data_IF_795628124027
#
_entry.id   IF_795628124027
#
_cell.length_a   1.000
_cell.length_b   1.000
_cell.length_c   1.000
_cell.angle_alpha   90.00
_cell.angle_beta   90.00
_cell.angle_gamma   90.00
#
_symmetry.space_group_name_H-M   'P 1'
#
loop_
_entity.id
_entity.type
_entity.pdbx_description
1 polymer ?
#
# COMPACT_ATOMS: atom_id res chain seq x y z
N UNK A 1 -51.71 25.80 -18.68
CA UNK A 1 -52.76 27.07 -19.06
C UNK A 1 -52.56 28.02 -18.56
N UNK A 2 -51.93 29.47 -19.09
CA UNK A 2 -51.81 30.77 -18.54
C UNK A 2 -51.31 30.91 -17.36
N UNK A 3 -49.87 31.32 -17.04
CA UNK A 3 -49.11 32.88 -17.21
C UNK A 3 -50.06 33.83 -16.91
N UNK A 4 -49.08 34.79 -16.05
CA UNK A 4 -49.23 36.33 -16.01
C UNK A 4 -48.85 36.56 -14.83
N UNK A 5 -47.68 37.17 -14.76
CA UNK A 5 -46.53 38.39 -15.08
C UNK A 5 -47.12 39.53 -14.13
N UNK A 6 -46.73 40.77 -13.69
CA UNK A 6 -45.54 40.49 -13.99
C UNK A 6 -45.07 42.35 -12.94
N UNK A 7 -44.20 42.68 -12.82
CA UNK A 7 -43.54 44.18 -12.72
C UNK A 7 -43.88 45.47 -11.82
N UNK A 8 -43.22 45.48 -11.08
CA UNK A 8 -42.09 47.05 -10.70
C UNK A 8 -43.18 48.26 -11.01
N UNK A 9 -42.26 48.95 -9.82
CA UNK A 9 -41.37 50.39 -10.46
C UNK A 9 -41.07 50.97 -8.85
N UNK A 10 -39.96 51.40 -8.86
CA UNK A 10 -39.23 52.18 -8.09
C UNK A 10 -39.11 53.77 -8.56
N UNK A 11 -39.11 54.63 -7.36
CA UNK A 11 -39.20 55.89 -7.25
C UNK A 11 -38.45 56.30 -6.16
N UNK A 12 -36.69 56.65 -5.62
CA UNK A 12 -36.34 58.21 -5.69
C UNK A 12 -36.73 58.85 -4.91
N UNK A 13 -36.20 59.41 -4.22
CA UNK A 13 -35.00 60.10 -4.12
C UNK A 13 -34.91 60.91 -2.75
N UNK A 14 -34.10 60.70 -1.50
CA UNK A 14 -32.81 62.21 -0.94
C UNK A 14 -31.84 61.72 -0.68
N UNK A 15 -31.07 62.18 -0.75
CA UNK A 15 -29.43 62.69 -0.20
C UNK A 15 -29.24 63.95 0.62
N UNK A 16 -28.13 63.37 1.67
CA UNK A 16 -27.20 63.98 2.34
C UNK A 16 -25.84 63.26 3.09
N UNK A 17 -24.72 62.72 1.89
CA UNK A 17 -23.45 63.24 2.28
C UNK A 17 -23.17 63.46 3.89
N UNK A 18 -22.27 62.74 4.27
CA UNK A 18 -21.20 63.26 5.09
C UNK A 18 -19.90 62.32 4.46
N UNK A 19 -18.66 62.29 3.97
CA UNK A 19 -17.89 61.46 3.66
C UNK A 19 -16.54 62.14 4.35
N UNK A 20 -15.53 61.35 4.15
CA UNK A 20 -14.23 61.37 5.03
C UNK A 20 -13.96 60.90 6.25
N UNK A 21 -12.72 59.75 6.28
CA UNK A 21 -11.49 59.89 6.01
C UNK A 21 -10.85 58.79 6.49
N UNK A 22 -10.34 57.30 5.53
CA UNK A 22 -9.11 56.47 5.25
C UNK A 22 -8.50 56.33 6.94
N UNK A 23 -8.83 54.60 7.11
CA UNK A 23 -8.29 53.81 8.55
C UNK A 23 -8.07 52.53 7.81
N UNK A 24 -6.87 52.18 6.31
CA UNK A 24 -6.70 51.41 6.44
C UNK A 24 -5.83 50.46 7.39
N UNK A 25 -6.38 49.50 8.12
CA UNK A 25 -6.11 48.87 9.28
C UNK A 25 -5.13 47.54 8.49
N UNK A 26 -3.61 47.89 8.29
CA UNK A 26 -3.14 46.76 8.01
C UNK A 26 -2.51 45.75 9.15
N UNK A 27 -3.31 45.04 9.39
CA UNK A 27 -2.90 43.67 10.31
C UNK A 27 -1.71 43.28 10.50
N UNK A 28 -0.18 43.73 9.68
CA UNK A 28 0.78 43.59 9.96
C UNK A 28 1.17 42.21 11.33
N UNK A 29 0.14 40.67 10.95
CA UNK A 29 1.15 40.23 12.41
C UNK A 29 2.50 39.86 11.99
N UNK A 30 3.17 40.93 12.97
CA UNK A 30 4.60 40.45 13.17
C UNK A 30 4.65 39.48 13.88
N UNK A 31 4.96 37.90 12.69
CA UNK A 31 5.33 36.47 13.31
C UNK A 31 6.76 37.01 13.56
N UNK A 32 7.03 37.48 15.05
CA UNK A 32 8.27 37.11 15.56
C UNK A 32 8.67 35.83 15.60
N UNK A 33 9.71 35.30 15.15
CA UNK A 33 10.29 34.21 14.99
C UNK A 33 11.11 34.32 16.22
N UNK A 34 10.11 33.38 17.07
CA UNK A 34 10.25 32.57 18.31
C UNK A 34 10.81 31.21 17.63
N UNK A 35 11.86 30.71 17.15
CA UNK A 35 12.23 29.50 17.08
C UNK A 35 11.59 28.25 18.06
N UNK A 36 10.62 27.96 17.74
CA UNK A 36 10.53 26.11 18.39
C UNK A 36 10.93 25.74 17.79
N UNK A 37 12.31 25.11 18.03
CA UNK A 37 13.23 24.42 17.92
C UNK A 37 12.45 22.88 18.55
N UNK A 38 11.51 22.23 17.88
CA UNK A 38 10.50 21.23 18.34
C UNK A 38 9.74 20.49 17.54
N UNK A 39 10.22 20.38 15.99
CA UNK A 39 10.29 19.40 15.30
C UNK A 39 10.86 18.84 15.41
N UNK A 40 11.90 17.02 15.56
CA UNK A 40 12.97 16.91 15.63
C UNK A 40 12.29 16.14 13.87
N UNK A 41 13.33 16.28 13.35
CA UNK A 41 13.25 16.45 11.54
C UNK A 41 14.24 14.96 11.79
N UNK A 42 13.50 13.82 11.37
CA UNK A 42 14.01 12.50 12.04
C UNK A 42 14.89 12.44 10.51
N UNK A 43 15.24 13.09 9.76
CA UNK A 43 16.27 13.33 8.47
C UNK A 43 17.56 13.26 8.74
N UNK A 44 17.84 13.83 9.84
CA UNK A 44 19.28 13.48 9.81
C UNK A 44 20.40 12.75 10.83
N UNK A 45 19.73 11.75 11.54
CA UNK A 45 20.14 10.70 12.22
C UNK A 45 20.67 9.73 10.94
N UNK A 46 22.20 9.98 11.30
CA UNK A 46 23.00 8.39 11.06
C UNK A 46 23.12 7.60 11.59
N UNK A 47 22.23 7.45 12.87
CA UNK A 47 22.17 6.31 14.08
C UNK A 47 20.77 5.50 13.61
N UNK A 48 19.68 5.73 12.32
CA UNK A 48 18.63 4.56 12.48
C UNK A 48 19.22 3.15 12.32
N UNK A 49 17.94 2.41 13.07
CA UNK A 49 18.87 0.89 13.00
C UNK A 49 18.60 0.67 11.51
N UNK A 50 19.55 -0.31 11.21
CA UNK A 50 19.58 -1.02 9.47
C UNK A 50 18.88 -2.11 9.76
N UNK A 51 18.19 -2.38 7.94
CA UNK A 51 17.91 -3.79 8.50
C UNK A 51 19.11 -4.58 8.22
N UNK A 52 18.64 -6.02 8.00
CA UNK A 52 19.70 -6.95 7.84
C UNK A 52 20.10 -7.33 6.30
N UNK A 53 20.98 -6.87 6.01
CA UNK A 53 20.89 -6.83 3.96
C UNK A 53 22.10 -7.76 3.52
N UNK A 54 21.94 -9.09 3.23
CA UNK A 54 22.79 -9.89 2.54
C UNK A 54 22.39 -10.15 1.28
N UNK A 55 21.94 -9.16 0.95
CA UNK A 55 21.31 -9.63 -0.63
C UNK A 55 22.28 -8.92 -1.64
N UNK A 56 22.95 -9.57 -2.05
CA UNK A 56 23.88 -10.18 -3.36
C UNK A 56 23.23 -11.12 -4.22
N UNK A 57 24.11 -11.25 -5.60
CA UNK A 57 23.88 -12.25 -6.57
C UNK A 57 23.63 -13.75 -5.91
N UNK A 58 24.63 -13.90 -5.28
CA UNK A 58 25.10 -15.71 -4.86
C UNK A 58 23.49 -15.48 -3.94
N UNK A 59 23.51 -14.80 -2.80
CA UNK A 59 22.45 -14.58 -2.10
C UNK A 59 21.03 -14.88 -2.29
N UNK A 60 20.41 -14.35 -3.23
CA UNK A 60 19.25 -14.08 -3.91
C UNK A 60 19.20 -15.77 -4.78
N UNK A 61 20.18 -16.18 -5.12
CA UNK A 61 20.17 -17.31 -6.34
C UNK A 61 20.16 -18.65 -5.06
N UNK A 62 20.96 -18.32 -3.86
CA UNK A 62 20.67 -19.73 -2.93
C UNK A 62 19.65 -19.34 -2.32
N UNK A 63 18.68 -18.28 -2.13
CA UNK A 63 17.63 -18.26 -0.70
C UNK A 63 16.53 -18.17 -1.17
N UNK A 64 16.30 -17.51 -2.67
CA UNK A 64 15.01 -17.35 -3.21
C UNK A 64 14.14 -18.59 -3.48
N UNK A 65 12.85 -18.89 -3.05
CA UNK A 65 12.18 -19.92 -3.22
C UNK A 65 12.37 -20.33 -4.67
N UNK A 66 12.34 -22.02 -4.50
CA UNK A 66 12.34 -22.28 -5.63
C UNK A 66 10.85 -22.27 -6.59
N UNK A 67 10.15 -22.41 -6.09
CA UNK A 67 8.44 -22.72 -6.49
C UNK A 67 7.93 -21.16 -6.08
N UNK A 68 7.16 -21.37 -7.38
CA UNK A 68 5.85 -20.01 -7.56
C UNK A 68 5.12 -20.50 -6.93
N UNK A 69 3.91 -19.74 -6.35
CA UNK A 69 3.89 -18.25 -6.17
C UNK A 69 5.12 -17.71 -5.03
N UNK A 70 5.68 -16.78 -5.17
CA UNK A 70 6.50 -15.77 -3.96
C UNK A 70 6.21 -14.61 -3.35
N UNK A 71 5.18 -14.23 -4.56
CA UNK A 71 4.47 -13.41 -3.65
C UNK A 71 3.52 -12.48 -2.79
N UNK A 72 3.56 -12.65 -1.69
CA UNK A 72 2.63 -12.58 -0.11
C UNK A 72 2.60 -14.31 -0.59
N UNK A 73 2.22 -14.65 -1.50
CA UNK A 73 1.86 -16.51 -2.00
C UNK A 73 2.71 -17.27 -1.43
N UNK A 74 2.87 -18.37 -0.91
CA UNK A 74 3.40 -19.52 -1.35
C UNK A 74 2.83 -20.70 -0.85
N UNK A 75 3.50 -22.02 -1.43
CA UNK A 75 3.13 -23.31 -0.97
C UNK A 75 2.45 -23.54 0.48
N UNK A 76 3.17 -23.27 1.46
CA UNK A 76 2.73 -22.81 2.85
C UNK A 76 0.89 -22.13 3.19
N UNK A 77 1.32 -20.56 2.63
CA UNK A 77 0.44 -19.65 2.90
C UNK A 77 -0.88 -20.39 1.90
N UNK A 78 -0.50 -20.41 1.13
CA UNK A 78 -1.99 -20.91 -0.21
C UNK A 78 -2.64 -22.66 0.33
N UNK A 79 -1.51 -23.77 1.32
CA UNK A 79 -2.38 -24.74 2.13
C UNK A 79 -3.50 -24.16 3.00
N UNK A 80 -2.86 -22.90 3.83
CA UNK A 80 -3.47 -22.16 5.22
C UNK A 80 -5.02 -21.80 4.32
N UNK A 81 -4.78 -21.46 3.36
CA UNK A 81 -5.81 -19.55 2.58
C UNK A 81 -6.46 -21.28 1.87
N UNK A 82 -6.90 -22.07 1.07
CA UNK A 82 -7.12 -23.17 0.78
C UNK A 82 -8.35 -23.88 1.47
N UNK A 83 -7.60 -24.68 2.96
CA UNK A 83 -8.35 -24.66 4.57
C UNK A 83 -9.07 -23.54 5.07
N UNK A 84 -8.71 -22.87 5.21
CA UNK A 84 -9.77 -21.29 5.78
C UNK A 84 -10.60 -21.54 4.84
N UNK A 85 -10.87 -21.51 3.73
CA UNK A 85 -11.89 -21.07 2.92
C UNK A 85 -13.32 -22.17 3.07
N UNK A 86 -12.93 -23.21 3.57
CA UNK A 86 -13.87 -24.21 4.24
C UNK A 86 -14.73 -23.73 5.68
N UNK A 87 -13.41 -23.47 6.09
CA UNK A 87 -14.05 -23.37 7.53
C UNK A 87 -13.96 -22.36 8.29
N UNK A 88 -13.58 -21.22 7.87
CA UNK A 88 -13.66 -19.80 8.85
C UNK A 88 -14.22 -18.60 7.66
N UNK A 89 -15.37 -18.36 8.28
CA UNK A 89 -16.31 -17.65 7.97
C UNK A 89 -15.73 -16.10 7.33
N UNK A 90 -14.60 -15.51 7.91
CA UNK A 90 -14.37 -14.44 7.96
C UNK A 90 -13.48 -14.59 6.38
N UNK A 91 -12.55 -15.44 6.48
CA UNK A 91 -11.90 -15.85 4.64
C UNK A 91 -12.77 -16.10 3.82
N UNK A 92 -13.57 -16.67 4.05
CA UNK A 92 -14.73 -16.93 3.32
C UNK A 92 -15.84 -15.72 2.67
N UNK A 93 -16.20 -14.97 4.13
CA UNK A 93 -17.04 -13.59 3.53
C UNK A 93 -15.93 -12.65 2.87
N UNK A 94 -14.55 -12.92 2.90
CA UNK A 94 -13.49 -11.45 2.25
C UNK A 94 -13.49 -12.51 1.05
N UNK A 95 -13.57 -13.27 0.72
CA UNK A 95 -12.70 -14.23 -0.41
C UNK A 95 -14.21 -14.08 -1.43
N UNK A 96 -15.39 -14.36 -0.91
CA UNK A 96 -16.78 -13.43 -2.03
C UNK A 96 -17.07 -12.53 -2.27
N UNK A 97 -16.30 -11.38 -1.03
CA UNK A 97 -16.29 -10.23 -1.69
C UNK A 97 -14.97 -9.70 -2.86
N UNK A 98 -14.10 -10.52 -2.87
CA UNK A 98 -13.28 -10.53 -4.15
C UNK A 98 -13.89 -10.93 -5.46
N UNK A 99 -14.67 -12.04 -5.08
CA UNK A 99 -15.52 -12.74 -6.34
C UNK A 99 -16.56 -11.77 -6.97
N UNK A 100 -17.26 -10.81 -5.96
CA UNK A 100 -17.93 -9.66 -6.41
C UNK A 100 -17.36 -8.84 -7.33
N UNK A 101 -15.78 -8.34 -6.49
CA UNK A 101 -15.14 -7.01 -7.28
C UNK A 101 -14.22 -8.12 -8.46
N UNK A 102 -14.13 -8.98 -8.79
CA UNK A 102 -13.86 -9.47 -10.07
C UNK A 102 -14.57 -9.71 -11.09
N UNK A 103 -16.14 -9.88 -10.95
CA UNK A 103 -17.03 -10.16 -11.31
C UNK A 103 -17.54 -8.61 -12.34
N UNK A 104 -17.29 -7.67 -11.56
CA UNK A 104 -17.19 -5.97 -12.11
C UNK A 104 -16.32 -5.93 -12.83
N UNK A 105 -14.80 -6.33 -12.48
CA UNK A 105 -13.72 -6.21 -13.44
C UNK A 105 -13.69 -6.71 -14.44
N UNK A 106 -14.00 -7.84 -14.88
CA UNK A 106 -14.67 -8.24 -16.36
C UNK A 106 -15.20 -7.99 -17.15
N UNK A 107 -16.19 -6.62 -16.35
CA UNK A 107 -17.40 -5.89 -17.50
C UNK A 107 -16.27 -4.65 -17.30
N UNK A 108 -15.55 -4.84 -17.11
CA UNK A 108 -14.98 -2.85 -17.51
C UNK A 108 -13.85 -3.30 -18.86
N UNK A 109 -13.72 -2.13 -19.62
CA UNK A 109 -12.88 -2.07 -20.38
C UNK A 109 -11.10 -2.56 -19.66
N UNK A 110 -10.66 -2.46 -20.83
CA UNK A 110 -8.84 -2.87 -20.68
C UNK A 110 -8.32 -1.39 -20.57
N UNK A 111 -7.62 -1.35 -19.60
CA UNK A 111 -6.86 -0.06 -19.32
C UNK A 111 -5.95 0.65 -20.41
N UNK A 112 -6.27 2.11 -20.34
CA UNK A 112 -5.51 2.98 -21.51
C UNK A 112 -4.50 3.67 -20.50
N UNK A 113 -3.85 3.99 -21.12
CA UNK A 113 -2.56 4.79 -20.40
C UNK A 113 -3.07 6.40 -20.47
N UNK A 114 -4.02 6.84 -19.65
CA UNK A 114 -4.09 7.98 -19.30
C UNK A 114 -3.63 8.80 -18.38
N UNK A 115 -3.02 9.54 -18.49
CA UNK A 115 -2.13 10.39 -17.51
C UNK A 115 -2.74 11.86 -17.52
N UNK A 116 -3.25 11.87 -16.15
CA UNK A 116 -3.63 13.06 -15.66
C UNK A 116 -2.99 14.15 -14.69
N UNK A 117 -2.30 15.68 -15.45
CA UNK A 117 -1.99 16.30 -15.50
C UNK A 117 -0.47 15.53 -15.37
N UNK A 118 0.55 15.34 -14.28
CA UNK A 118 1.94 14.68 -14.05
C UNK A 118 1.36 13.32 -13.62
N UNK A 119 0.41 12.80 -13.37
CA UNK A 119 0.35 11.04 -13.09
C UNK A 119 -0.39 10.28 -13.73
N UNK A 120 0.33 8.95 -13.80
CA UNK A 120 -0.33 7.95 -14.21
C UNK A 120 -0.54 6.83 -13.14
N UNK A 121 -0.89 7.87 -12.13
CA UNK A 121 -0.91 6.67 -10.70
C UNK A 121 -2.30 6.28 -10.76
N UNK A 122 -3.43 6.64 -11.42
CA UNK A 122 -4.78 5.92 -11.08
C UNK A 122 -4.96 4.77 -11.90
N UNK A 123 -4.15 4.97 -13.35
CA UNK A 123 -4.05 3.69 -14.08
C UNK A 123 -3.09 2.90 -13.25
N UNK A 124 -1.97 3.12 -13.04
CA UNK A 124 -1.35 1.78 -11.89
C UNK A 124 -1.91 1.28 -10.50
N UNK A 125 -2.37 2.28 -9.60
CA UNK A 125 -3.43 1.76 -8.81
C UNK A 125 -4.21 0.64 -9.07
N UNK A 126 -5.32 0.87 -10.23
CA UNK A 126 -6.37 0.42 -10.79
C UNK A 126 -5.60 -1.12 -11.20
N UNK A 127 -4.73 -1.23 -12.15
CA UNK A 127 -3.87 -2.41 -12.20
C UNK A 127 -3.60 -2.98 -10.71
N UNK A 128 -3.11 -2.86 -9.83
CA UNK A 128 -2.33 -3.18 -8.78
C UNK A 128 -3.36 -3.67 -8.33
N UNK A 129 -5.22 -3.18 -7.74
CA UNK A 129 -6.46 -3.74 -7.83
C UNK A 129 -6.94 -4.83 -8.88
N UNK A 130 -6.97 -4.67 -9.74
CA UNK A 130 -7.39 -5.82 -11.05
C UNK A 130 -6.33 -7.16 -10.43
N UNK A 131 -4.84 -7.00 -10.27
CA UNK A 131 -4.35 -7.80 -10.32
C UNK A 131 -4.38 -8.56 -8.84
N UNK A 132 -5.04 -7.85 -7.88
CA UNK A 132 -5.28 -8.40 -6.45
C UNK A 132 -6.19 -9.55 -6.98
N UNK A 133 -7.31 -8.46 -7.43
CA UNK A 133 -8.56 -9.46 -7.73
C UNK A 133 -8.68 -10.50 -8.53
N UNK A 134 -8.46 -10.62 -9.55
CA UNK A 134 -8.12 -11.47 -10.96
C UNK A 134 -6.95 -12.48 -10.42
N UNK A 135 -6.69 -12.38 -10.08
CA UNK A 135 -5.41 -13.26 -9.38
C UNK A 135 -5.65 -14.10 -8.39
N UNK A 136 -6.09 -13.44 -7.27
CA UNK A 136 -6.59 -13.96 -6.29
C UNK A 136 -7.50 -15.49 -6.62
N UNK A 137 -8.61 -15.04 -7.71
CA UNK A 137 -9.69 -15.88 -8.45
C UNK A 137 -9.06 -16.32 -9.12
N UNK A 138 -8.24 -16.33 -9.69
CA UNK A 138 -7.55 -17.26 -10.27
C UNK A 138 -6.82 -18.48 -10.02
N UNK A 139 -5.94 -17.85 -8.75
CA UNK A 139 -5.32 -18.97 -8.07
C UNK A 139 -5.97 -19.77 -7.29
N UNK A 140 -7.17 -19.62 -6.75
CA UNK A 140 -8.07 -20.55 -5.75
C UNK A 140 -9.10 -21.27 -6.80
N UNK A 141 -9.21 -20.51 -8.27
CA UNK A 141 -10.20 -21.65 -8.63
C UNK A 141 -10.02 -21.74 -9.97
N UNK A 142 -8.67 -21.61 -10.35
CA UNK A 142 -8.31 -21.78 -11.92
C UNK A 142 -9.05 -21.83 -12.62
N UNK A 143 -10.22 -20.81 -12.79
CA UNK A 143 -10.93 -20.52 -14.13
C UNK A 143 -10.21 -19.95 -15.14
N UNK A 144 -9.95 -20.56 -16.19
CA UNK A 144 -9.73 -20.02 -17.70
C UNK A 144 -9.95 -18.89 -18.49
N UNK A 145 -11.20 -18.33 -17.91
CA UNK A 145 -11.84 -16.86 -18.45
C UNK A 145 -10.95 -15.78 -17.27
N UNK A 146 -11.15 -16.02 -16.15
CA UNK A 146 -10.11 -14.77 -15.78
C UNK A 146 -8.28 -15.09 -16.37
N UNK A 147 -8.06 -16.69 -16.40
CA UNK A 147 -6.76 -16.06 -16.55
C UNK A 147 -6.43 -15.43 -18.21
N UNK A 148 -7.55 -15.90 -19.22
CA UNK A 148 -7.54 -14.92 -20.33
C UNK A 148 -7.58 -13.30 -19.75
N UNK A 149 -8.33 -12.62 -18.90
CA UNK A 149 -8.53 -11.79 -18.66
C UNK A 149 -7.26 -11.13 -18.14
N UNK A 150 -6.71 -11.79 -17.19
CA UNK A 150 -5.15 -11.49 -16.48
C UNK A 150 -4.06 -11.16 -17.69
N UNK A 151 -4.10 -11.98 -18.83
CA UNK A 151 -3.23 -12.08 -20.08
C UNK A 151 -3.71 -10.47 -20.83
N UNK A 152 -4.62 -10.52 -21.00
CA UNK A 152 -5.24 -9.12 -21.66
C UNK A 152 -4.47 -7.76 -21.04
N UNK A 153 -5.08 -7.50 -19.74
CA UNK A 153 -4.60 -6.52 -18.82
C UNK A 153 -3.22 -6.67 -18.45
N UNK A 154 -2.12 -7.69 -18.36
CA UNK A 154 -0.56 -7.90 -18.40
C UNK A 154 -0.41 -7.22 -20.22
N UNK A 155 -0.93 -7.82 -21.00
CA UNK A 155 -0.45 -7.15 -22.52
C UNK A 155 -0.44 -5.55 -22.63
N UNK A 156 -1.63 -5.23 -22.52
CA UNK A 156 -1.85 -3.77 -23.11
C UNK A 156 -1.06 -3.40 -22.13
N UNK A 157 -0.92 -3.29 -20.19
CA UNK A 157 -0.42 -2.12 -19.47
C UNK A 157 1.42 -2.44 -19.81
N UNK A 158 2.26 -3.91 -20.60
CA UNK A 158 3.19 -3.96 -20.80
C UNK A 158 3.89 -3.48 -21.91
N UNK A 159 3.10 -2.95 -23.08
CA UNK A 159 2.79 -2.20 -24.33
C UNK A 159 2.13 -1.21 -24.64
N UNK A 160 2.23 -0.02 -22.79
CA UNK A 160 2.38 0.92 -22.93
C UNK A 160 3.36 1.35 -22.92
N UNK A 161 4.03 3.07 -23.39
CA UNK A 161 4.83 3.19 -24.67
C UNK A 161 5.93 3.76 -23.01
N UNK A 162 5.40 3.84 -21.48
CA UNK A 162 5.71 3.94 -20.65
C UNK A 162 5.44 3.89 -19.07
N UNK A 163 5.93 3.71 -17.96
CA UNK A 163 5.10 3.87 -16.76
C UNK A 163 5.17 4.80 -16.20
N UNK A 164 5.95 5.84 -16.52
CA UNK A 164 5.84 7.25 -16.40
C UNK A 164 7.02 7.50 -15.48
N UNK A 165 8.04 7.52 -15.57
CA UNK A 165 9.41 7.80 -14.66
C UNK A 165 9.74 9.04 -14.37
N UNK A 166 9.01 9.85 -14.78
CA UNK A 166 9.25 11.36 -14.21
C UNK A 166 8.06 11.37 -12.60
N UNK A 167 6.92 10.13 -12.56
CA UNK A 167 6.30 10.74 -11.21
C UNK A 167 6.14 8.57 -10.96
N UNK A 168 7.66 8.36 -10.19
CA UNK A 168 7.98 6.81 -9.75
C UNK A 168 7.20 6.40 -8.68
N UNK A 169 5.67 6.50 -8.02
CA UNK A 169 4.32 6.19 -7.57
C UNK A 169 3.73 5.22 -8.45
N UNK A 170 3.75 5.88 -9.66
CA UNK A 170 3.04 5.06 -10.60
C UNK A 170 3.98 4.02 -11.40
N UNK A 171 4.93 4.11 -11.45
CA UNK A 171 5.87 2.89 -11.90
C UNK A 171 6.11 2.03 -11.08
N UNK A 172 6.20 2.27 -9.51
CA UNK A 172 6.21 1.47 -8.47
C UNK A 172 5.09 0.53 -8.11
N UNK A 173 3.76 1.06 -8.61
CA UNK A 173 2.74 0.53 -8.36
C UNK A 173 1.96 -0.36 -9.51
N UNK A 174 2.49 -0.16 -10.86
CA UNK A 174 2.30 -0.83 -11.84
C UNK A 174 3.38 -1.99 -11.97
N UNK A 175 4.76 -1.95 -11.64
CA UNK A 175 5.26 -2.72 -11.34
C UNK A 175 5.47 -4.13 -10.51
N UNK A 176 4.39 -3.53 -9.30
CA UNK A 176 3.61 -4.38 -8.40
C UNK A 176 3.00 -5.21 -8.99
N UNK A 177 1.99 -4.55 -9.95
CA UNK A 177 0.81 -5.05 -10.26
C UNK A 177 1.15 -6.14 -11.15
N UNK A 178 2.21 -6.03 -12.41
CA UNK A 178 2.70 -6.89 -13.31
C UNK A 178 3.48 -8.04 -12.51
N UNK A 179 3.79 -8.14 -11.89
CA UNK A 179 4.87 -8.62 -10.82
C UNK A 179 3.63 -9.77 -9.82
N UNK A 180 2.66 -9.04 -9.76
CA UNK A 180 1.56 -10.07 -8.97
C UNK A 180 0.94 -10.72 -9.93
N UNK A 181 0.44 -10.39 -11.05
CA UNK A 181 -0.08 -11.23 -12.19
C UNK A 181 0.66 -11.84 -13.23
N UNK A 182 2.01 -12.19 -13.10
CA UNK A 182 3.29 -13.43 -13.12
C UNK A 182 3.41 -14.47 -12.27
N UNK A 183 3.65 -13.68 -10.57
CA UNK A 183 3.65 -14.91 -9.80
C UNK A 183 2.20 -15.57 -9.34
N UNK A 184 1.39 -14.95 -9.21
CA UNK A 184 -0.06 -15.86 -9.17
C UNK A 184 -0.51 -16.08 -10.27
N UNK A 185 -0.25 -16.20 -11.15
CA UNK A 185 -0.21 -17.04 -12.43
C UNK A 185 0.88 -18.31 -12.71
N UNK A 186 1.83 -18.16 -11.74
CA UNK A 186 2.43 -19.55 -11.83
C UNK A 186 3.14 -20.13 -13.27
N UNK A 187 3.24 -19.17 -14.22
CA UNK A 187 3.40 -20.09 -15.44
C UNK A 187 2.12 -20.37 -16.53
N UNK A 188 1.07 -20.23 -15.82
CA UNK A 188 0.01 -20.34 -16.67
C UNK A 188 -0.73 -19.88 -18.04
N UNK A 189 0.39 -18.79 -17.91
CA UNK A 189 0.60 -17.14 -18.98
C UNK A 189 0.73 -17.85 -20.26
N UNK A 190 0.53 -17.46 -21.12
CA UNK A 190 0.89 -17.38 -22.53
C UNK A 190 2.65 -17.36 -22.57
N UNK A 191 4.04 -18.15 -22.89
CA UNK A 191 5.31 -17.58 -23.12
C UNK A 191 5.48 -16.26 -23.50
N UNK A 192 5.19 -15.97 -24.75
CA UNK A 192 5.08 -14.35 -24.92
C UNK A 192 4.59 -13.49 -24.16
N UNK A 193 3.37 -13.71 -23.38
CA UNK A 193 2.99 -12.42 -22.14
C UNK A 193 4.00 -12.27 -20.74
N UNK A 194 4.67 -13.76 -20.74
CA UNK A 194 5.16 -14.12 -19.75
C UNK A 194 6.89 -12.64 -20.18
N UNK A 195 7.17 -13.39 -21.22
CA UNK A 195 8.43 -12.65 -22.07
C UNK A 195 8.28 -11.42 -21.71
N UNK A 196 6.69 -11.14 -22.20
CA UNK A 196 6.96 -9.69 -22.59
C UNK A 196 7.00 -8.49 -21.38
N UNK A 197 5.99 -9.04 -20.09
CA UNK A 197 5.50 -8.56 -18.95
C UNK A 197 7.36 -8.29 -17.84
N UNK A 198 7.88 -9.70 -18.17
CA UNK A 198 9.61 -10.03 -17.42
C UNK A 198 10.18 -8.39 -17.92
N UNK A 199 10.02 -8.39 -20.06
CA UNK A 199 10.88 -7.36 -20.56
C UNK A 199 10.40 -5.85 -19.78
N UNK A 200 9.27 -5.65 -19.83
CA UNK A 200 8.53 -4.84 -18.99
C UNK A 200 8.85 -4.39 -17.99
N UNK A 201 8.62 -4.88 -16.89
CA UNK A 201 9.47 -5.22 -15.33
C UNK A 201 10.85 -4.73 -15.76
N UNK A 202 11.54 -4.78 -16.29
CA UNK A 202 13.08 -4.45 -16.43
C UNK A 202 13.42 -3.21 -17.32
N UNK A 203 12.77 -2.87 -18.31
CA UNK A 203 12.78 -1.40 -19.04
C UNK A 203 11.62 -0.47 -18.63
N UNK A 204 10.56 -0.73 -18.37
CA UNK A 204 9.68 0.39 -17.81
C UNK A 204 9.75 0.39 -16.13
N UNK A 205 9.98 -0.60 -15.68
CA UNK A 205 10.08 -0.63 -14.12
C UNK A 205 11.59 -0.58 -13.00
N UNK A 206 12.37 -1.18 -13.34
CA UNK A 206 13.83 -1.25 -12.74
C UNK A 206 14.68 -0.30 -13.06
N UNK A 207 14.78 -0.48 -14.39
CA UNK A 207 16.21 0.14 -15.05
C UNK A 207 15.74 1.80 -14.96
N UNK A 208 14.41 2.30 -14.84
CA UNK A 208 14.35 3.79 -14.85
C UNK A 208 14.60 3.91 -12.95
N UNK A 209 15.00 2.94 -12.34
CA UNK A 209 14.98 3.62 -10.94
C UNK A 209 16.62 3.79 -10.75
N UNK A 210 17.46 3.50 -11.77
CA UNK A 210 18.97 3.83 -11.93
C UNK A 210 19.31 4.69 -13.40
N UNK A 211 19.27 5.92 -12.40
CA UNK A 211 19.31 7.02 -13.62
C UNK A 211 20.87 7.05 -13.86
N UNK A 212 21.08 7.85 -14.96
CA UNK A 212 22.30 7.46 -15.53
C UNK A 212 23.75 8.43 -15.05
N UNK A 213 23.27 9.25 -14.42
CA UNK A 213 24.14 9.54 -13.13
C UNK A 213 24.70 9.29 -12.41
N UNK A 214 24.20 8.41 -11.87
CA UNK A 214 24.71 7.44 -11.09
C UNK A 214 24.17 7.38 -9.74
N UNK A 215 23.23 8.29 -9.09
CA UNK A 215 23.05 9.10 -8.38
C UNK A 215 21.69 7.90 -8.20
N UNK A 216 21.64 7.42 -6.73
CA UNK A 216 20.29 7.10 -6.26
C UNK A 216 19.46 8.28 -6.38
N UNK A 217 17.80 7.58 -6.70
CA UNK A 217 16.79 8.66 -6.77
C UNK A 217 16.14 8.99 -5.29
N UNK A 218 15.98 9.96 -5.56
CA UNK A 218 15.85 10.79 -3.93
C UNK A 218 14.80 9.98 -3.21
N UNK A 219 13.95 9.03 -3.73
CA UNK A 219 12.99 8.18 -2.95
C UNK A 219 13.13 7.36 -2.28
N UNK A 220 14.36 6.52 -2.97
CA UNK A 220 14.99 5.46 -2.46
C UNK A 220 15.28 5.24 -1.15
N UNK A 221 15.70 6.65 -0.55
CA UNK A 221 16.34 6.95 0.60
C UNK A 221 15.74 7.69 1.15
N UNK A 222 14.73 8.60 1.06
CA UNK A 222 13.62 9.03 1.56
C UNK A 222 12.92 8.53 2.67
N UNK A 223 12.45 9.72 3.64
CA UNK A 223 11.76 9.67 4.79
C UNK A 223 10.33 9.35 4.71
N UNK A 224 9.98 9.56 3.91
CA UNK A 224 8.28 9.58 3.60
C UNK A 224 7.60 8.47 2.33
N UNK A 225 6.44 8.03 2.74
CA UNK A 225 5.40 7.06 1.91
C UNK A 225 6.55 7.01 0.26
N UNK A 226 6.73 7.79 -0.41
CA UNK A 226 7.45 7.26 -1.91
C UNK A 226 8.35 6.24 -1.48
N UNK A 227 8.96 6.28 -0.29
CA UNK A 227 10.60 5.12 -0.46
C UNK A 227 9.52 3.68 0.08
N UNK A 228 8.75 3.84 0.95
CA UNK A 228 8.17 2.36 1.01
C UNK A 228 7.16 1.91 -0.23
N UNK A 229 6.22 2.54 -0.91
CA UNK A 229 5.83 2.12 -2.19
C UNK A 229 7.31 1.84 -3.38
N UNK A 230 7.97 3.23 -3.70
CA UNK A 230 8.68 2.92 -4.77
C UNK A 230 9.71 1.66 -4.30
N UNK A 231 10.38 1.37 -3.46
CA UNK A 231 11.55 0.33 -2.87
C UNK A 231 10.40 -1.05 -2.99
N UNK A 232 9.09 -0.97 -2.38
CA UNK A 232 7.95 -2.33 -2.45
C UNK A 232 7.93 -2.44 -3.92
N UNK A 233 7.64 -1.86 -4.73
CA UNK A 233 7.44 -1.91 -6.06
C UNK A 233 8.23 -2.59 -6.95
N UNK A 234 10.04 -1.73 -6.55
CA UNK A 234 11.05 -2.41 -7.02
C UNK A 234 11.47 -3.86 -6.45
N UNK A 235 11.48 -4.43 -5.67
CA UNK A 235 11.82 -5.12 -4.39
C UNK A 235 10.49 -6.69 -5.78
N UNK A 236 9.41 -6.09 -5.88
CA UNK A 236 8.18 -7.11 -6.12
C UNK A 236 8.73 -7.29 -7.83
N UNK A 237 9.25 -6.44 -8.70
CA UNK A 237 9.68 -7.00 -9.53
C UNK A 237 10.85 -7.35 -9.80
N UNK A 238 11.67 -7.30 -9.05
CA UNK A 238 12.73 -7.43 -8.39
C UNK A 238 13.21 -9.66 -8.44
N UNK A 239 11.96 -9.67 -7.62
CA UNK A 239 11.47 -11.13 -7.39
C UNK A 239 11.43 -11.92 -8.68
N UNK A 240 10.22 -11.26 -9.64
CA UNK A 240 9.75 -11.38 -10.66
C UNK A 240 10.75 -12.18 -11.58
N UNK A 241 11.84 -10.97 -12.02
CA UNK A 241 12.44 -11.70 -12.73
C UNK A 241 13.94 -11.75 -12.53
N UNK A 242 14.29 -11.97 -11.43
CA UNK A 242 15.03 -12.81 -10.69
C UNK A 242 16.31 -14.00 -10.97
N UNK A 243 15.22 -14.96 -11.74
CA UNK A 243 15.82 -16.15 -13.03
C UNK A 243 16.25 -15.22 -14.34
N UNK A 244 15.65 -14.56 -14.78
CA UNK A 244 16.03 -13.32 -16.11
C UNK A 244 17.25 -12.68 -15.50
N UNK A 245 17.32 -11.97 -14.99
CA UNK A 245 18.73 -11.03 -14.22
C UNK A 245 18.99 -10.68 -12.96
N UNK A 246 19.38 -11.95 -12.14
CA UNK A 246 19.72 -12.15 -10.93
C UNK A 246 20.51 -11.23 -10.13
N UNK A 247 21.38 -10.24 -11.04
CA UNK A 247 22.13 -9.45 -11.39
C UNK A 247 21.73 -8.36 -10.77
N UNK A 248 20.62 -7.58 -11.51
CA UNK A 248 19.92 -6.75 -11.76
C UNK A 248 18.93 -6.71 -10.50
N UNK A 249 18.03 -8.10 -10.86
CA UNK A 249 17.41 -8.20 -9.03
C UNK A 249 18.00 -7.77 -7.82
N UNK A 250 19.47 -8.20 -7.83
CA UNK A 250 19.73 -8.61 -6.66
C UNK A 250 20.38 -6.96 -6.18
N UNK A 251 21.05 -6.21 -6.67
CA UNK A 251 21.31 -4.88 -6.82
C UNK A 251 20.23 -3.76 -6.29
N UNK A 252 19.46 -4.07 -7.06
CA UNK A 252 18.05 -3.51 -6.70
C UNK A 252 17.05 -4.04 -5.19
N UNK A 253 16.69 -5.05 -5.25
CA UNK A 253 16.30 -5.71 -3.67
C UNK A 253 17.55 -5.29 -3.03
N UNK A 254 18.75 -4.86 -3.55
CA UNK A 254 19.75 -4.54 -1.81
C UNK A 254 19.84 -2.94 -1.78
N UNK A 255 19.81 -1.98 -2.72
CA UNK A 255 19.44 -0.44 -2.78
C UNK A 255 17.92 -0.58 -1.91
N UNK A 256 17.38 -1.34 -2.20
CA UNK A 256 15.75 -1.34 -1.33
C UNK A 256 15.84 -1.64 -0.13
N UNK A 257 16.41 -2.30 0.56
CA UNK A 257 16.72 -3.05 1.90
C UNK A 257 18.11 -1.74 2.65
N UNK A 258 18.26 -1.45 1.92
CA UNK A 258 19.19 -0.15 2.64
C UNK A 258 18.81 1.23 3.12
N UNK A 259 17.75 1.39 1.88
CA UNK A 259 17.24 2.70 2.09
C UNK A 259 16.18 2.76 2.73
N UNK A 260 15.36 1.57 2.82
CA UNK A 260 14.05 1.55 3.47
C UNK A 260 14.45 2.02 4.66
N UNK A 261 15.20 1.72 5.99
CA UNK A 261 15.08 2.09 6.81
C UNK A 261 14.97 4.24 7.50
N UNK A 262 15.24 4.53 6.28
CA UNK A 262 14.96 6.01 6.00
C UNK A 262 13.59 6.31 6.42
N UNK A 263 12.85 5.57 5.91
CA UNK A 263 11.00 5.76 5.88
C UNK A 263 10.68 5.19 7.19
N UNK A 264 11.46 4.20 7.40
CA UNK A 264 10.69 3.08 9.25
C UNK A 264 11.43 4.08 10.70
N UNK A 265 12.05 4.85 9.95
CA UNK A 265 12.65 5.73 11.35
C UNK A 265 11.33 7.02 11.78
N UNK A 266 10.38 6.78 10.45
CA UNK A 266 8.94 7.65 11.17
C UNK A 266 7.98 6.82 12.13
N UNK A 267 8.39 5.29 11.94
CA UNK A 267 7.31 4.70 13.24
C UNK A 267 8.12 4.56 14.74
N UNK A 268 9.33 5.31 14.55
CA UNK A 268 10.39 5.42 16.44
C UNK A 268 9.65 6.46 16.63
N UNK A 269 9.87 6.02 18.27
CA UNK A 269 10.04 5.05 18.62
C UNK A 269 8.96 4.40 19.20
N UNK A 270 7.88 5.02 19.01
CA UNK A 270 6.47 4.41 19.50
C UNK A 270 5.32 4.25 18.93
N UNK A 271 5.41 4.22 17.31
CA UNK A 271 4.62 4.11 17.05
C UNK A 271 3.82 5.21 16.30
N UNK A 272 4.01 6.26 16.33
CA UNK A 272 2.81 7.28 16.18
C UNK A 272 3.65 7.89 14.69
N UNK A 273 2.59 7.77 13.98
CA UNK A 273 2.55 8.20 12.31
C UNK A 273 2.67 9.38 12.72
N UNK A 274 3.94 10.30 11.60
CA UNK A 274 3.69 12.03 11.75
C UNK A 274 2.90 12.49 10.75
N UNK A 275 2.25 11.58 9.53
CA UNK A 275 1.62 12.37 8.79
C UNK A 275 0.02 12.12 9.15
N UNK A 276 -0.09 11.05 9.74
CA UNK A 276 -1.47 10.86 10.87
C UNK A 276 -2.45 9.80 10.26
N UNK A 277 -3.80 9.76 10.82
CA UNK A 277 -4.50 7.95 10.26
C UNK A 277 -4.14 7.50 8.93
N UNK A 278 -4.49 8.21 8.24
CA UNK A 278 -4.74 7.73 6.72
C UNK A 278 -3.32 7.70 5.92
N UNK A 279 -2.36 8.47 6.54
CA UNK A 279 -0.89 8.20 6.02
C UNK A 279 -0.64 7.18 6.54
N UNK A 280 -0.62 6.67 7.61
CA UNK A 280 0.18 5.71 8.18
C UNK A 280 -1.14 4.22 7.26
N UNK A 281 -1.89 4.55 7.04
CA UNK A 281 -3.11 3.64 5.90
C UNK A 281 -2.46 3.42 4.63
N UNK A 282 -1.53 4.91 4.13
CA UNK A 282 -1.04 4.49 2.95
C UNK A 282 0.52 4.18 2.66
N UNK A 283 0.92 4.69 3.56
CA UNK A 283 2.74 4.15 3.57
C UNK A 283 2.71 2.90 4.31
N UNK A 284 1.85 2.15 5.42
CA UNK A 284 2.57 1.03 6.19
C UNK A 284 1.57 0.14 5.29
N UNK A 285 0.72 0.33 4.54
CA UNK A 285 0.20 -1.03 3.39
C UNK A 285 1.59 -1.19 2.61
N UNK A 286 2.13 -0.49 2.01
CA UNK A 286 3.18 -0.81 1.30
C UNK A 286 4.76 -1.65 1.67
N UNK A 287 4.61 -1.33 3.17
CA UNK A 287 5.52 -1.69 3.73
C UNK A 287 4.85 -3.37 4.44
N UNK A 288 3.75 -3.65 4.74
CA UNK A 288 3.05 -4.74 4.92
C UNK A 288 2.88 -6.18 3.67
N UNK A 289 2.68 -5.16 2.40
CA UNK A 289 2.69 -6.21 1.53
C UNK A 289 4.12 -6.74 1.13
N UNK A 290 5.47 -5.66 1.22
CA UNK A 290 7.05 -5.74 1.15
C UNK A 290 6.96 -6.70 1.54
N UNK A 291 6.64 -6.68 3.01
CA UNK A 291 7.13 -7.95 4.37
C UNK A 291 6.73 -8.95 4.00
N UNK A 292 5.50 -9.37 3.81
CA UNK A 292 4.95 -10.27 3.17
C UNK A 292 5.19 -10.60 2.14
N UNK A 293 6.00 -9.80 0.84
CA UNK A 293 6.67 -10.38 -0.14
C UNK A 293 7.71 -10.86 0.16
N UNK A 294 8.68 -10.43 0.75
CA UNK A 294 10.06 -10.68 1.36
C UNK A 294 10.22 -12.51 2.18
N UNK A 295 9.10 -12.34 3.13
CA UNK A 295 8.66 -13.59 3.88
C UNK A 295 8.46 -14.64 2.98
N UNK A 296 7.42 -14.96 2.04
CA UNK A 296 7.08 -15.58 1.26
C UNK A 296 8.08 -16.20 0.09
N UNK A 297 8.95 -15.18 -0.42
CA UNK A 297 10.35 -15.29 -1.42
C UNK A 297 11.36 -16.12 -0.77
N UNK A 298 11.85 -15.13 0.00
CA UNK A 298 13.05 -16.21 1.64
C UNK A 298 12.80 -16.48 2.75
N UNK A 299 11.76 -16.75 3.30
CA UNK A 299 11.30 -17.39 4.19
C UNK A 299 11.50 -16.18 5.46
N UNK A 300 12.38 -15.10 5.06
CA UNK A 300 12.51 -13.85 6.32
C UNK A 300 12.10 -12.53 5.86
N UNK A 301 12.37 -11.36 6.51
CA UNK A 301 11.60 -9.92 6.43
C UNK A 301 13.18 -8.75 6.56
N UNK A 302 14.09 -9.83 6.94
CA UNK A 302 15.05 -9.19 6.62
C UNK A 302 15.03 -7.96 8.03
N UNK A 303 14.39 -8.32 8.64
CA UNK A 303 13.91 -7.78 10.41
C UNK A 303 13.09 -6.71 10.09
N UNK A 304 12.12 -6.65 8.52
CA UNK A 304 11.64 -4.91 8.30
C UNK A 304 10.25 -5.13 9.23
N UNK A 305 9.20 -6.46 9.50
CA UNK A 305 8.50 -6.23 10.38
C UNK A 305 8.42 -6.31 12.31
N UNK A 306 9.93 -6.05 12.45
CA UNK A 306 10.26 -6.05 13.60
C UNK A 306 11.38 -4.90 13.66
N UNK A 307 11.22 -3.56 12.82
CA UNK A 307 11.80 -1.99 12.88
C UNK A 307 11.11 -1.66 14.09
N UNK A 308 11.79 -0.95 14.75
CA UNK A 308 11.21 -0.17 16.18
C UNK A 308 10.29 0.73 16.09
N UNK A 309 9.31 0.59 16.74
CA UNK A 309 7.87 0.93 16.29
C UNK A 309 6.92 0.83 15.59
N UNK A 310 7.44 -0.04 14.05
CA UNK A 310 6.49 -0.76 13.32
C UNK A 310 5.49 -1.35 13.94
N UNK A 311 5.68 -2.26 14.57
CA UNK A 311 4.34 -3.20 15.23
C UNK A 311 3.51 -2.24 16.31
N UNK A 312 4.21 -1.33 16.91
CA UNK A 312 3.31 -0.19 18.06
C UNK A 312 2.67 0.34 17.04
N UNK A 313 2.94 1.10 16.01
CA UNK A 313 1.91 1.64 15.14
C UNK A 313 0.60 1.06 14.94
N UNK A 314 0.35 -0.11 14.46
CA UNK A 314 -0.98 -1.07 14.61
C UNK A 314 -1.65 0.02 16.22
N UNK A 315 -1.14 0.13 17.20
CA UNK A 315 -1.99 0.67 18.17
C UNK A 315 -1.88 2.35 18.03
N UNK A 316 -1.35 2.93 17.59
CA UNK A 316 -1.87 4.39 17.03
C UNK A 316 -2.98 4.10 16.23
N UNK A 317 -3.23 3.26 15.35
CA UNK A 317 -4.10 3.81 14.36
C UNK A 317 -5.13 2.80 14.98
N UNK A 318 -5.51 1.95 15.53
CA UNK A 318 -6.64 1.95 16.41
C UNK A 318 -7.21 2.99 17.19
N UNK A 319 -6.24 3.50 18.35
CA UNK A 319 -6.76 4.89 19.23
C UNK A 319 -6.87 5.75 18.58
N UNK A 320 -6.82 5.85 16.97
CA UNK A 320 -7.29 7.21 16.31
C UNK A 320 -8.74 6.86 15.58
N UNK A 321 -9.39 5.69 15.85
CA UNK A 321 -10.46 5.38 15.57
C UNK A 321 -11.72 5.65 16.41
N UNK A 322 -12.08 6.97 16.71
CA UNK A 322 -13.09 6.93 17.45
C UNK A 322 -14.37 5.61 18.02
N UNK A 323 -15.39 5.39 18.50
CA UNK A 323 -16.27 4.92 18.30
C UNK A 323 -17.58 5.15 17.41
N UNK A 324 -17.88 6.62 17.01
CA UNK A 324 -18.52 7.20 15.98
C UNK A 324 -17.95 6.61 14.46
N UNK A 325 -16.58 6.26 14.23
CA UNK A 325 -16.61 6.02 12.80
C UNK A 325 -15.39 7.50 12.63
N UNK A 326 -15.68 8.61 13.42
CA UNK A 326 -14.40 10.13 12.69
C UNK A 326 -12.82 9.36 13.72
N UNK A 327 -12.50 9.88 12.98
CA UNK A 327 -11.07 9.60 13.39
C UNK A 327 -10.74 11.24 14.60
N UNK A 328 -9.63 10.85 15.45
CA UNK A 328 -9.06 11.36 16.22
C UNK A 328 -7.91 12.13 15.74
N UNK A 329 -7.67 12.65 14.81
CA UNK A 329 -6.63 12.72 13.60
C UNK A 329 -5.93 14.28 13.98
N UNK A 330 -4.61 14.44 13.31
CA UNK A 330 -3.85 15.89 13.06
C UNK A 330 -3.23 15.37 11.49
N UNK A 331 -2.95 16.81 10.92
CA UNK A 331 -2.49 16.98 9.84
C UNK A 331 -2.89 16.12 8.27
N UNK A 332 -2.42 16.00 7.57
CA UNK A 332 -3.63 15.80 6.21
C UNK A 332 -4.30 14.63 6.77
N UNK A 333 -4.95 14.62 6.96
CA UNK A 333 -5.89 13.27 7.49
C UNK A 333 -7.28 13.54 7.09
N UNK A 334 -7.92 12.16 6.25
CA UNK A 334 -9.37 12.44 6.52
C UNK A 334 -10.26 12.20 7.20
N UNK A 335 -11.64 12.92 7.70
CA UNK A 335 -12.25 12.48 8.44
C UNK A 335 -12.96 11.59 8.91
N UNK A 336 -13.42 10.41 8.08
CA UNK A 336 -13.45 9.17 9.10
C UNK A 336 -13.10 8.27 8.24
N UNK A 337 -12.78 6.90 9.08
CA UNK A 337 -12.63 5.29 8.50
C UNK A 337 -13.32 4.89 7.68
N UNK A 338 -12.66 4.06 6.64
CA UNK A 338 -13.70 2.89 5.65
C UNK A 338 -14.47 2.39 6.04
N UNK A 339 -15.92 1.37 5.69
CA UNK A 339 -16.86 0.84 6.17
C UNK A 339 -16.58 -0.52 6.00
N UNK A 340 -16.04 -0.96 5.26
CA UNK A 340 -14.65 -1.99 5.20
C UNK A 340 -13.74 -2.47 6.40
N UNK A 341 -13.69 -3.43 7.25
CA UNK A 341 -12.43 -3.69 7.76
C UNK A 341 -11.15 -3.91 7.25
N UNK A 342 -10.03 -3.17 8.62
CA UNK A 342 -9.16 -2.45 7.76
C UNK A 342 -7.92 -4.04 7.71
N UNK A 343 -7.82 -3.89 6.84
CA UNK A 343 -7.48 -4.98 5.88
C UNK A 343 -5.56 -4.95 6.60
N UNK A 344 -4.91 -3.87 6.64
CA UNK A 344 -3.92 -3.23 7.26
C UNK A 344 -3.34 -4.20 8.40
N UNK A 345 -4.04 -3.43 9.82
CA UNK A 345 -4.33 -3.77 10.88
C UNK A 345 -4.58 -5.37 10.86
N UNK A 346 -4.91 -5.85 9.63
CA UNK A 346 -5.50 -7.56 9.99
C UNK A 346 -3.86 -8.13 9.93
N UNK A 347 -3.04 -7.61 9.18
CA UNK A 347 -1.58 -7.73 9.21
C UNK A 347 -1.42 -8.15 10.68
N UNK A 348 -1.48 -7.14 11.23
CA UNK A 348 -0.98 -6.85 12.52
C UNK A 348 -0.99 -7.73 13.49
N UNK A 349 -2.64 -7.80 13.40
CA UNK A 349 -3.19 -8.78 14.09
C UNK A 349 -2.48 -10.29 13.71
N UNK A 350 -2.58 -10.85 12.90
CA UNK A 350 -1.99 -12.02 12.35
C UNK A 350 -0.34 -11.83 12.81
N UNK A 351 0.51 -10.86 12.53
CA UNK A 351 1.88 -10.97 13.35
C UNK A 351 1.83 -11.02 14.94
N UNK A 352 0.92 -10.47 15.64
CA UNK A 352 1.25 -10.85 17.27
C UNK A 352 -0.02 -11.35 17.74
N UNK A 353 -0.81 -11.65 17.00
CA UNK A 353 -1.79 -12.58 17.78
C UNK A 353 -2.92 -11.56 18.64
N UNK A 354 -3.07 -10.40 18.33
CA UNK A 354 -3.87 -9.68 19.31
C UNK A 354 -4.81 -9.07 18.89
N UNK A 355 -5.98 -9.49 18.77
CA UNK A 355 -7.72 -9.42 18.78
C UNK A 355 -8.22 -7.85 18.59
N UNK A 356 -7.20 -7.06 18.75
CA UNK A 356 -7.71 -5.34 18.59
C UNK A 356 -7.56 -4.71 17.33
N UNK A 357 -6.41 -5.49 16.72
CA UNK A 357 -6.15 -5.20 15.43
C UNK A 357 -7.03 -6.36 14.19
N UNK A 358 -7.86 -7.10 14.75
CA UNK A 358 -8.72 -7.90 14.19
C UNK A 358 -10.08 -7.91 14.03
N UNK A 359 -10.28 -6.83 13.16
CA UNK A 359 -12.03 -6.34 13.00
C UNK A 359 -13.36 -7.33 12.09
N UNK A 360 -12.98 -8.46 13.03
CA UNK A 360 -14.03 -9.53 12.79
C UNK A 360 -15.43 -9.56 12.40
N UNK A 361 -16.35 -8.31 12.74
CA UNK A 361 -17.32 -8.09 12.77
C UNK A 361 -17.62 -7.11 10.93
N UNK A 362 -16.60 -6.24 11.02
CA UNK A 362 -16.32 -5.64 9.57
C UNK A 362 -15.98 -6.67 8.44
N UNK A 363 -15.13 -7.70 9.24
CA UNK A 363 -15.23 -8.56 7.86
C UNK A 363 -16.40 -9.08 7.54
N UNK A 364 -16.92 -9.86 8.46
CA UNK A 364 -18.57 -9.98 8.25
C UNK A 364 -19.43 -9.55 7.78
N UNK A 365 -19.34 -8.13 7.78
CA UNK A 365 -20.65 -7.38 7.01
C UNK A 365 -20.52 -8.01 5.87
N UNK A 366 -22.33 -7.82 5.15
CA UNK A 366 -23.06 -8.60 3.84
C UNK A 366 -21.97 -7.87 2.76
N UNK A 367 -21.41 -8.87 1.95
CA UNK A 367 -20.84 -8.02 0.63
C UNK A 367 -21.18 -6.97 0.12
N UNK A 368 -22.54 -7.27 0.01
CA UNK A 368 -23.33 -6.25 -0.85
C UNK A 368 -23.41 -5.01 -0.30
N UNK A 369 -22.75 -4.55 1.10
CA UNK A 369 -22.49 -3.54 1.55
C UNK A 369 -21.18 -3.36 2.00
N UNK A 370 -20.08 -4.22 1.81
CA UNK A 370 -19.03 -3.82 1.47
C UNK A 370 -19.02 -3.18 0.48
N UNK A 371 -17.80 -1.98 0.78
CA UNK A 371 -17.27 -0.97 -0.81
C UNK A 371 -16.40 -1.30 -1.52
N UNK A 372 -16.13 -1.39 -2.76
CA UNK A 372 -14.81 -1.98 -3.26
C UNK A 372 -13.68 -1.80 -2.84
N UNK A 373 -13.20 -3.13 -2.97
CA UNK A 373 -11.90 -3.30 -1.64
C UNK A 373 -10.81 -2.33 -1.90
N UNK A 374 -10.10 -2.35 -1.10
CA UNK A 374 -8.52 -2.04 -1.46
C UNK A 374 -7.97 -3.10 -2.29
N UNK A 375 -6.68 -2.29 -3.05
CA UNK A 375 -5.71 -2.34 -3.89
C UNK A 375 -5.34 -4.13 -3.46
N UNK A 376 -5.07 -3.98 -2.21
CA UNK A 376 -4.38 -4.99 -1.65
C UNK A 376 -5.38 -6.16 -1.34
N UNK A 377 -6.68 -6.04 -1.48
CA UNK A 377 -7.71 -6.81 -0.54
C UNK A 377 -7.27 -8.69 -1.22
N UNK A 378 -6.96 -8.94 -2.26
CA UNK A 378 -5.96 -10.41 -2.42
C UNK A 378 -5.33 -10.30 -1.36
N UNK A 379 -3.95 -9.69 -1.66
CA UNK A 379 -2.92 -9.80 -0.60
C UNK A 379 -3.46 -10.12 0.80
N UNK A 380 -4.64 -9.29 1.23
CA UNK A 380 -5.25 -9.23 2.54
C UNK A 380 -6.00 -10.45 3.12
N UNK A 381 -6.64 -11.30 2.03
CA UNK A 381 -6.93 -12.85 2.52
C UNK A 381 -5.88 -13.13 2.47
N UNK A 382 -4.83 -13.31 2.55
CA UNK A 382 -3.61 -14.37 2.71
C UNK A 382 -3.24 -14.03 4.08
N UNK A 383 -3.04 -12.96 4.09
CA UNK A 383 -2.69 -12.93 6.04
C UNK A 383 -3.92 -12.76 7.18
N UNK A 384 -5.46 -12.21 6.41
CA UNK A 384 -6.82 -12.46 6.86
C UNK A 384 -7.17 -14.19 7.38
N UNK A 385 -6.16 -15.41 6.59
CA UNK A 385 -6.89 -16.74 6.65
C UNK A 385 -5.41 -16.79 7.35
N UNK A 386 -4.17 -16.59 8.13
CA UNK A 386 -3.23 -16.61 8.79
C UNK A 386 -3.69 -16.16 10.03
N UNK A 387 -4.30 -15.71 10.15
CA UNK A 387 -5.33 -14.86 11.76
C UNK A 387 -5.71 -16.15 12.52
N UNK A 388 -4.78 -16.31 13.85
CA UNK A 388 -5.54 -17.40 15.32
C UNK A 388 -4.55 -16.28 16.51
N UNK A 389 -5.85 -15.76 16.91
CA UNK A 389 -6.07 -15.46 18.17
C UNK A 389 -4.81 -16.06 19.00
N UNK A 390 -4.05 -14.93 19.95
CA UNK A 390 -3.09 -15.49 21.18
C UNK A 390 -3.93 -15.08 22.63
N UNK A 391 -4.55 -16.30 23.53
CA UNK A 391 -5.13 -16.20 24.17
C UNK A 391 -5.02 -15.49 25.73
N UNK A 392 -3.55 -14.29 25.30
CA UNK A 392 -3.71 -13.49 26.60
C UNK A 392 -3.11 -12.28 26.47
N UNK A 393 -2.94 -11.33 25.43
CA UNK A 393 -3.10 -10.08 25.37
C UNK A 393 -3.88 -8.96 26.15
N UNK A 394 -3.82 -9.00 27.51
CA UNK A 394 -4.39 -8.46 28.74
C UNK A 394 -3.71 -6.50 27.75
N UNK A 395 -4.43 -5.80 27.41
CA UNK A 395 -3.83 -4.12 27.39
C UNK A 395 -3.37 -4.22 28.97
N UNK A 396 -2.02 -4.04 28.50
CA UNK A 396 -0.99 -2.94 29.81
C UNK A 396 -1.07 -1.99 29.78
N UNK A 397 -1.91 -0.89 29.89
CA UNK A 397 -1.68 0.65 29.75
C UNK A 397 0.41 0.99 30.50
N UNK A 398 0.96 1.25 29.72
CA UNK A 398 2.27 2.17 30.18
C UNK A 398 2.88 1.39 31.67
N UNK A 399 4.65 0.84 30.97
CA UNK A 399 5.02 1.07 32.06
C UNK A 399 5.75 0.20 32.98
N UNK A 400 5.68 -0.56 32.36
CA UNK A 400 6.73 -1.87 33.25
C UNK A 400 7.58 -3.04 32.35
N UNK A 401 8.53 -3.32 32.44
CA UNK A 401 10.07 -3.44 31.55
C UNK A 401 9.05 -5.11 31.12
N UNK A 402 9.44 -5.32 29.71
CA UNK A 402 9.53 -6.87 29.27
C UNK A 402 9.97 -7.99 30.42
N UNK A 403 9.08 -8.34 30.70
CA UNK A 403 9.72 -9.61 31.38
C UNK A 403 9.94 -10.83 30.32
N UNK A 404 10.84 -10.91 29.90
CA UNK A 404 11.77 -12.42 29.07
C UNK A 404 10.76 -13.62 30.23
N UNK A 405 10.24 -13.82 29.07
CA UNK A 405 9.88 -15.46 29.54
C UNK A 405 10.58 -16.85 28.87
N UNK A 406 11.67 -16.95 29.24
CA UNK A 406 12.71 -18.13 28.82
C UNK A 406 11.68 -19.67 28.69
N UNK A 407 12.20 -20.05 27.39
CA UNK A 407 12.51 -21.44 26.80
C UNK A 407 10.92 -22.07 26.80
#
# INVERSE_FOLDING_TARGET
MIIVLTQEQSFSHMKTKHTYFIGLLSCIIMFSSMSTRGMVQASDRDDIPKLNNPMTTQYLKKNLSKSQPRLVLNRSAEQILRQKLKTDPVTQNMYKAIQLNSEKILEEPLLERIQIGRRLLSVSREMLYRMNMLGMIYRIDKDPKILERINDELVVVCNFRDWNPSHFLDVAEMAMAVAIGLDWTAGDLPKSTIGLAEKALIEKGIQPSWPEDGKNPGWAYGNNNWNQVCNGGMIAASIAIAEKDPELAAKTIHRALDGLPRSLASYMPDGVYPEGSTYWGYGTSFSVVTIAMLESAFGNDFGYGNYPGFKESALFRVLCNAPSGWYYNFADCGDKRGVNGDAILAWFATKTGNKAFFEEERFLMPVEQMRRLDRLGGAALVWISQYKERSEMKFLPHGKEMARIPL
#
